data_IF_822688478472
#
_entry.id   IF_822688478472
#
_cell.length_a   1.000
_cell.length_b   1.000
_cell.length_c   1.000
_cell.angle_alpha   90.00
_cell.angle_beta   90.00
_cell.angle_gamma   90.00
#
_symmetry.space_group_name_H-M   'P 1'
#
loop_
_entity.id
_entity.type
_entity.pdbx_description
1 polymer ?
#
# COMPACT_ATOMS: atom_id res chain seq x y z
N UNK A 1 5.34 -2.93 9.57
CA UNK A 1 4.36 -4.28 9.09
C UNK A 1 4.09 -3.83 7.43
N UNK A 2 4.54 -5.59 7.82
CA UNK A 2 4.42 -5.63 6.03
C UNK A 2 2.94 -6.59 5.20
N UNK A 3 2.65 -5.64 4.00
CA UNK A 3 0.87 -6.79 3.62
C UNK A 3 1.60 -7.09 1.93
N UNK A 4 0.73 -7.92 1.50
CA UNK A 4 0.72 -8.45 0.42
C UNK A 4 -0.42 -8.12 -0.20
N UNK A 5 -0.59 -7.14 -1.88
CA UNK A 5 -1.89 -6.96 -2.50
C UNK A 5 -2.35 -8.30 -2.89
N UNK A 6 -3.84 -8.68 -2.52
CA UNK A 6 -4.28 -9.69 -3.37
C UNK A 6 -5.33 -9.63 -3.90
N UNK A 7 -5.59 -8.19 -4.24
CA UNK A 7 -6.38 -7.46 -5.44
C UNK A 7 -5.68 -8.28 -6.47
N UNK A 8 -6.72 -7.82 -7.93
CA UNK A 8 -6.23 -7.28 -9.38
C UNK A 8 -5.02 -6.76 -9.26
N UNK A 9 -3.82 -7.30 -9.94
CA UNK A 9 -2.85 -6.47 -10.24
C UNK A 9 -3.46 -4.93 -11.17
N UNK A 10 -2.98 -3.60 -11.03
CA UNK A 10 -3.10 -2.39 -11.55
C UNK A 10 -1.83 -1.52 -12.43
N UNK A 11 -2.28 -1.74 -13.09
CA UNK A 11 -0.79 -1.38 -14.21
C UNK A 11 -0.14 0.06 -13.51
N UNK A 12 -0.74 0.91 -13.61
CA UNK A 12 -0.55 1.92 -12.31
C UNK A 12 -0.03 2.09 -11.20
N UNK A 13 -0.54 1.24 -10.32
CA UNK A 13 -0.97 1.62 -8.49
C UNK A 13 -0.22 0.05 -8.10
N UNK A 14 -1.08 -0.91 -7.94
CA UNK A 14 -0.32 -2.39 -7.24
C UNK A 14 0.00 -3.42 -8.44
N UNK A 15 0.45 -4.49 -7.66
CA UNK A 15 0.90 -5.76 -8.16
C UNK A 15 0.10 -6.52 -7.44
N UNK A 16 -0.34 -7.89 -7.91
CA UNK A 16 -0.96 -9.11 -7.50
C UNK A 16 0.31 -9.69 -6.41
N UNK A 17 0.08 -10.28 -5.33
CA UNK A 17 1.21 -11.07 -4.76
C UNK A 17 2.77 -9.91 -4.49
N UNK A 18 2.13 -9.05 -4.89
CA UNK A 18 3.74 -7.80 -4.50
C UNK A 18 3.34 -7.45 -2.67
N UNK A 19 4.72 -7.43 -2.01
CA UNK A 19 4.63 -7.14 -0.66
C UNK A 19 4.95 -5.68 -0.67
N UNK A 20 4.22 -4.86 0.43
CA UNK A 20 4.38 -2.96 0.32
C UNK A 20 4.74 -2.81 1.88
N UNK A 21 5.44 -2.30 1.99
CA UNK A 21 5.43 -1.92 3.51
C UNK A 21 4.76 -0.72 4.40
N UNK A 22 4.01 -0.90 5.26
CA UNK A 22 2.42 0.24 5.47
C UNK A 22 3.31 1.42 6.72
N UNK A 23 3.03 2.92 5.68
CA UNK A 23 4.14 3.49 6.32
C UNK A 23 2.87 4.35 7.45
N UNK A 24 1.87 3.79 7.70
CA UNK A 24 0.65 4.46 9.00
C UNK A 24 -0.59 3.36 8.17
N UNK A 25 -1.04 3.33 9.59
CA UNK A 25 -2.80 2.90 9.67
C UNK A 25 -3.53 4.75 10.01
N UNK A 26 -4.49 4.95 8.93
CA UNK A 26 -5.21 5.56 9.48
C UNK A 26 -7.14 5.42 8.84
N UNK A 27 -7.65 5.81 10.26
CA UNK A 27 -9.06 5.48 10.03
C UNK A 27 -9.38 3.74 9.32
N UNK A 28 -8.56 2.81 9.43
CA UNK A 28 -8.54 1.29 9.16
C UNK A 28 -7.87 1.43 7.52
N UNK A 29 -7.72 2.36 7.21
CA UNK A 29 -6.65 2.23 5.87
C UNK A 29 -5.41 2.25 5.48
N UNK A 30 -4.72 1.71 5.10
CA UNK A 30 -3.25 1.47 4.86
C UNK A 30 -2.71 2.35 4.22
N UNK A 31 -1.84 3.42 4.45
CA UNK A 31 -1.08 4.16 3.85
C UNK A 31 0.47 3.19 3.30
N UNK A 32 0.24 3.64 1.98
CA UNK A 32 1.76 2.84 1.39
C UNK A 32 2.43 3.25 0.38
N UNK A 33 3.52 3.22 -0.09
CA UNK A 33 4.14 3.70 -1.20
C UNK A 33 3.96 2.34 -2.33
N UNK A 34 3.09 2.98 -3.18
CA UNK A 34 2.66 1.58 -3.89
C UNK A 34 3.56 2.40 -5.38
N UNK A 35 3.25 1.21 -6.56
CA UNK A 35 4.55 1.40 -7.90
C UNK A 35 4.82 2.11 -8.21
N UNK A 36 4.03 3.24 -8.31
CA UNK A 36 4.18 5.03 -8.72
C UNK A 36 5.12 5.39 -7.81
N UNK A 37 5.09 5.15 -6.28
CA UNK A 37 6.27 5.98 -5.78
C UNK A 37 5.52 7.32 -5.33
N UNK A 38 6.37 7.99 -4.13
CA UNK A 38 5.79 8.96 -3.69
C UNK A 38 6.52 10.21 -3.93
N UNK A 39 6.00 10.81 -4.07
CA UNK A 39 6.83 12.30 -4.67
C UNK A 39 7.42 13.12 -3.70
N UNK A 40 8.85 13.90 -4.28
CA UNK A 40 9.68 14.04 -2.70
C UNK A 40 8.97 15.45 -2.07
N UNK A 41 8.35 16.23 -3.02
CA UNK A 41 7.49 17.16 -2.35
C UNK A 41 6.15 17.08 -0.90
N UNK A 42 5.63 16.21 -1.34
CA UNK A 42 4.69 15.76 -0.68
C UNK A 42 4.87 15.60 0.85
N UNK A 43 4.05 16.22 2.33
CA UNK A 43 4.46 15.92 3.16
C UNK A 43 4.05 14.51 3.93
N UNK A 44 3.39 13.99 3.17
CA UNK A 44 2.82 12.27 3.63
C UNK A 44 2.88 11.85 2.42
N UNK A 45 3.83 10.52 1.95
CA UNK A 45 3.90 10.29 1.29
C UNK A 45 2.93 8.84 0.83
N UNK A 46 3.07 8.47 -0.34
CA UNK A 46 1.82 7.37 -0.35
C UNK A 46 0.37 7.50 -0.26
N UNK A 47 -0.19 6.66 -0.66
CA UNK A 47 -1.89 6.65 -0.96
C UNK A 47 -2.60 5.85 0.04
N UNK A 48 -3.87 6.20 0.60
CA UNK A 48 -4.36 4.80 1.05
C UNK A 48 -5.24 4.29 0.69
N UNK A 49 -5.02 3.17 0.82
CA UNK A 49 -5.75 2.07 0.42
C UNK A 49 -7.01 1.03 1.73
N UNK A 50 -7.97 0.87 1.54
CA UNK A 50 -8.89 -0.56 1.81
C UNK A 50 -8.02 -1.55 2.47
N UNK A 51 -8.07 -1.93 3.66
CA UNK A 51 -7.31 -3.01 4.25
C UNK A 51 -7.90 -4.61 3.76
N UNK A 52 -9.26 -4.54 2.93
CA UNK A 52 -9.48 -5.95 2.64
C UNK A 52 -8.67 -5.88 1.12
N UNK A 53 -7.81 -5.15 0.32
CA UNK A 53 -7.10 -5.71 -0.66
C UNK A 53 -5.92 -6.13 0.03
N UNK A 54 -5.96 -6.08 1.25
CA UNK A 54 -4.15 -6.80 1.27
C UNK A 54 -4.46 -7.73 2.26
N UNK A 55 -2.94 -8.42 2.90
CA UNK A 55 -3.02 -9.83 3.92
C UNK A 55 -1.98 -9.44 4.46
N UNK A 56 -1.91 -9.19 5.68
CA UNK A 56 -0.93 -9.01 6.62
C UNK A 56 0.08 -9.97 6.10
N UNK A 57 1.78 -9.84 6.07
CA UNK A 57 2.25 -10.91 5.74
C UNK A 57 3.15 -10.88 6.98
N UNK A 58 3.59 -9.90 7.38
CA UNK A 58 4.34 -9.45 8.59
C UNK A 58 4.20 -8.75 9.66
N UNK A 59 4.13 -8.69 10.81
CA UNK A 59 2.89 -7.52 11.72
C UNK A 59 3.96 -6.64 12.39
#
# INVERSE_FOLDING_TARGET
>A
MKIKYIGQTSPLELTHDKIYDVISIEKGWYRIVDDLGAEPEEELPGFLYPQDLFEIVEG
#
